data_IF_137748598962
#
_entry.id   IF_137748598962
#
_cell.length_a   1.000
_cell.length_b   1.000
_cell.length_c   1.000
_cell.angle_alpha   90.00
_cell.angle_beta   90.00
_cell.angle_gamma   90.00
#
_symmetry.space_group_name_H-M   'P 1'
#
loop_
_entity.id
_entity.type
_entity.pdbx_description
1 polymer ?
#
# COMPACT_ATOMS: atom_id res chain seq x y z
N UNK A 1 -9.45 -11.31 -0.84
CA UNK A 1 -8.50 -12.11 -1.31
C UNK A 1 -7.30 -11.10 -1.51
N UNK A 2 -6.30 -12.00 -1.65
CA UNK A 2 -4.89 -11.35 -1.28
C UNK A 2 -4.25 -11.77 -2.77
N UNK A 3 -3.86 -10.89 -3.77
CA UNK A 3 -3.39 -11.62 -5.16
C UNK A 3 -1.89 -10.62 -5.49
N UNK A 4 -1.04 -11.52 -5.36
CA UNK A 4 0.32 -11.48 -4.95
C UNK A 4 1.27 -10.73 -6.72
N UNK A 5 1.66 -10.13 -7.20
CA UNK A 5 2.14 -9.70 -8.56
C UNK A 5 1.24 -9.99 -9.47
N UNK A 6 1.67 -9.78 -10.87
CA UNK A 6 0.78 -9.75 -12.24
C UNK A 6 -0.10 -8.36 -12.53
N UNK A 7 -0.63 -8.28 -13.69
CA UNK A 7 -1.37 -7.17 -14.21
C UNK A 7 -2.27 -6.41 -12.98
N UNK A 8 -1.72 -5.43 -12.71
CA UNK A 8 -2.81 -4.65 -12.39
C UNK A 8 -4.70 -4.85 -12.66
N UNK A 9 -5.27 -5.30 -11.45
CA UNK A 9 -6.67 -5.72 -11.79
C UNK A 9 -7.17 -4.55 -12.29
N UNK A 10 -8.29 -3.96 -12.80
CA UNK A 10 -9.26 -2.62 -13.15
C UNK A 10 -10.91 -3.55 -12.60
N UNK A 11 -11.44 -1.93 -11.78
CA UNK A 11 -10.99 -0.99 -11.92
C UNK A 11 -9.73 -1.14 -10.37
N UNK A 12 -9.38 -0.07 -10.37
CA UNK A 12 -8.54 0.39 -9.18
C UNK A 12 -9.18 1.61 -8.44
N UNK A 13 -9.52 1.46 -7.18
CA UNK A 13 -9.52 2.99 -6.53
C UNK A 13 -8.83 3.59 -5.83
N UNK A 14 -7.59 2.95 -5.34
CA UNK A 14 -6.55 3.24 -4.12
C UNK A 14 -5.41 2.28 -4.46
N UNK A 15 -4.55 3.34 -4.43
CA UNK A 15 -3.29 3.22 -4.24
C UNK A 15 -2.67 3.59 -3.21
N UNK A 16 -1.88 2.23 -2.80
CA UNK A 16 -0.90 2.53 -1.75
C UNK A 16 0.58 2.22 -2.12
N UNK A 17 1.65 3.43 -1.62
CA UNK A 17 3.09 3.30 -1.41
C UNK A 17 3.68 2.52 -0.24
N UNK A 18 4.55 1.51 -0.79
CA UNK A 18 4.82 0.44 0.68
C UNK A 18 6.38 1.15 0.56
N UNK A 19 7.12 2.00 1.84
CA UNK A 19 8.49 1.50 1.24
C UNK A 19 8.87 1.00 2.43
N UNK A 20 9.89 0.22 2.38
CA UNK A 20 10.83 -0.40 3.89
C UNK A 20 12.06 -0.63 3.59
N UNK A 21 12.72 -0.53 5.11
CA UNK A 21 13.81 -0.57 5.29
C UNK A 21 13.87 -1.10 6.64
N UNK A 22 14.90 -2.46 6.79
CA UNK A 22 15.43 -3.08 8.11
C UNK A 22 14.02 -3.16 8.73
N UNK A 23 13.19 -4.69 8.24
CA UNK A 23 11.89 -4.61 9.12
C UNK A 23 11.03 -3.65 9.83
N UNK A 24 11.04 -2.38 9.70
CA UNK A 24 9.87 -1.36 9.32
C UNK A 24 9.52 -0.81 8.15
N UNK A 25 8.48 -0.36 8.09
CA UNK A 25 7.51 0.28 6.69
C UNK A 25 7.26 1.57 7.53
N UNK A 26 7.50 2.56 6.21
CA UNK A 26 7.14 3.88 6.36
C UNK A 26 5.51 4.04 6.27
N UNK A 27 4.76 5.06 6.90
CA UNK A 27 3.65 5.30 7.21
C UNK A 27 3.02 6.78 7.60
N UNK A 28 2.43 7.02 7.17
CA UNK A 28 1.73 8.86 7.07
C UNK A 28 0.74 8.60 8.16
N UNK A 29 0.27 9.99 8.80
CA UNK A 29 -0.96 9.67 9.06
C UNK A 29 -2.36 9.90 8.28
N UNK A 30 -3.42 8.86 8.15
CA UNK A 30 -4.45 8.68 6.99
C UNK A 30 -5.33 9.94 7.36
N UNK A 31 -5.83 10.72 6.12
CA UNK A 31 -6.96 11.57 6.36
C UNK A 31 -8.23 11.04 7.30
N UNK A 32 -8.41 12.18 7.89
CA UNK A 32 -9.50 12.03 8.58
C UNK A 32 -9.61 11.29 9.74
N UNK A 33 -8.81 10.24 9.90
CA UNK A 33 -8.49 9.64 11.29
C UNK A 33 -7.29 9.53 11.76
N UNK A 34 -6.71 9.79 11.30
CA UNK A 34 -4.63 10.34 12.12
C UNK A 34 -4.61 8.80 12.33
N UNK A 35 -5.06 7.81 12.26
CA UNK A 35 -4.67 6.43 12.19
C UNK A 35 -3.53 6.44 11.08
N UNK A 36 -2.54 5.52 11.53
CA UNK A 36 -1.21 5.12 10.37
C UNK A 36 -1.59 4.62 9.56
N UNK A 37 -0.94 4.87 8.36
CA UNK A 37 -1.28 3.61 7.26
C UNK A 37 -0.08 4.28 6.14
N UNK A 38 -0.50 3.00 5.26
CA UNK A 38 1.27 3.35 3.62
C UNK A 38 0.69 4.64 3.17
N UNK A 39 1.61 5.65 2.37
CA UNK A 39 1.41 6.85 1.94
C UNK A 39 -0.02 6.14 0.77
N UNK A 40 -0.81 7.08 0.47
CA UNK A 40 -2.95 6.61 0.08
C UNK A 40 -2.59 7.66 -1.02
N UNK A 41 -3.22 7.48 -2.44
CA UNK A 41 -3.37 8.17 -3.40
C UNK A 41 -4.94 7.75 -3.89
N UNK A 42 -5.74 8.23 -4.27
CA UNK A 42 -7.14 7.81 -4.91
C UNK A 42 -6.64 7.44 -6.65
N UNK A 43 -7.59 6.55 -7.14
CA UNK A 43 -7.17 6.22 -8.83
C UNK A 43 -8.46 7.23 -9.34
N UNK A 44 -8.28 7.95 -9.45
CA UNK A 44 -9.85 9.27 -10.06
C UNK A 44 -10.42 8.54 -11.29
N UNK A 45 -9.59 8.16 -12.63
CA UNK A 45 -9.79 7.42 -13.57
C UNK A 45 -10.41 5.72 -13.97
N UNK A 46 -10.42 5.42 -12.31
CA UNK A 46 -10.61 4.12 -11.96
C UNK A 46 -9.98 3.02 -13.03
N UNK A 47 -8.58 3.46 -13.62
CA UNK A 47 -7.82 2.35 -14.16
C UNK A 47 -7.16 1.56 -13.68
N UNK A 48 -6.03 1.14 -13.87
CA UNK A 48 -4.79 -0.02 -13.29
C UNK A 48 -4.00 0.34 -11.99
N UNK A 49 -4.46 1.58 -12.06
CA UNK A 49 -3.27 2.44 -10.96
C UNK A 49 -2.33 2.64 -11.13
N UNK A 50 -1.12 2.62 -11.73
CA UNK A 50 -0.04 2.79 -12.98
C UNK A 50 0.53 3.91 -12.48
N UNK A 51 -0.37 5.14 -13.42
CA UNK A 51 0.67 6.13 -13.38
C UNK A 51 0.12 6.75 -11.74
N UNK A 52 -1.17 6.56 -11.40
CA UNK A 52 -1.24 7.09 -9.76
C UNK A 52 -0.24 6.71 -9.30
N UNK A 53 0.33 5.09 -8.78
CA UNK A 53 1.46 5.00 -8.16
C UNK A 53 2.75 5.58 -8.58
N UNK A 54 3.20 5.77 -9.89
CA UNK A 54 4.21 6.15 -10.46
C UNK A 54 4.54 8.35 -9.54
N UNK A 55 3.03 8.86 -10.20
CA UNK A 55 2.79 10.08 -9.08
C UNK A 55 3.02 10.10 -7.65
N UNK A 56 2.61 8.99 -6.95
CA UNK A 56 2.36 9.07 -5.64
C UNK A 56 3.88 8.35 -5.28
N UNK A 57 4.70 7.82 -5.75
CA UNK A 57 6.02 7.58 -5.31
C UNK A 57 7.27 8.52 -5.29
N UNK A 58 6.91 9.40 -6.71
CA UNK A 58 7.69 10.54 -6.66
C UNK A 58 6.79 12.11 -5.95
N UNK A 59 5.86 11.78 -5.42
CA UNK A 59 5.83 12.84 -4.17
C UNK A 59 5.98 12.04 -3.21
N UNK A 60 6.25 11.20 -2.50
CA UNK A 60 6.81 10.62 -1.14
C UNK A 60 8.07 10.55 -1.19
N UNK A 61 9.11 9.78 -2.22
CA UNK A 61 10.23 9.81 -2.23
C UNK A 61 11.41 10.89 -3.12
N UNK A 62 10.50 11.43 -3.87
CA UNK A 62 11.10 11.97 -5.13
C UNK A 62 11.52 11.53 -6.38
N UNK A 63 12.76 12.22 -7.07
CA UNK A 63 12.76 11.11 -8.57
C UNK A 63 13.39 9.71 -8.12
N UNK A 64 12.91 8.64 -8.48
CA UNK A 64 13.37 7.55 -8.14
C UNK A 64 12.88 6.18 -8.94
N UNK A 65 13.29 5.08 -9.16
CA UNK A 65 12.97 3.79 -10.02
C UNK A 65 11.22 3.33 -10.07
N UNK A 66 10.95 3.04 -10.94
CA UNK A 66 9.40 3.53 -10.81
C UNK A 66 8.57 2.25 -10.25
N UNK A 67 8.11 2.38 -9.18
CA UNK A 67 7.10 1.24 -8.38
C UNK A 67 6.40 0.11 -9.02
N UNK A 68 6.79 -1.05 -7.98
CA UNK A 68 6.59 -2.37 -8.68
C UNK A 68 5.59 -2.98 -8.08
N UNK A 69 4.28 -2.91 -8.52
CA UNK A 69 2.71 -3.65 -7.93
C UNK A 69 3.39 -4.73 -7.42
N UNK A 70 2.89 -4.92 -5.80
CA UNK A 70 2.85 -6.07 -4.92
C UNK A 70 2.05 -6.92 -4.82
N UNK A 71 1.33 -6.22 -4.96
CA UNK A 71 -0.28 -7.27 -5.05
C UNK A 71 -1.62 -6.52 -4.39
N UNK A 72 -2.57 -6.39 -4.86
CA UNK A 72 -3.59 -5.77 -4.17
C UNK A 72 -4.94 -6.73 -3.46
N UNK A 73 -5.60 -5.62 -2.87
CA UNK A 73 -6.93 -6.02 -1.80
C UNK A 73 -8.16 -6.00 -2.59
N UNK A 74 -9.04 -7.17 -3.35
CA UNK A 74 -10.27 -7.04 -3.84
C UNK A 74 -11.21 -6.30 -2.66
N UNK A 75 -11.79 -5.42 -2.94
CA UNK A 75 -12.91 -4.69 -1.59
C UNK A 75 -14.49 -5.40 -2.47
N UNK A 76 -15.30 -5.92 -2.12
CA UNK A 76 -16.32 -6.49 -2.60
C UNK A 76 -17.94 -5.97 -1.48
N UNK A 77 -18.44 -5.37 -2.16
CA UNK A 77 -19.53 -4.50 -1.77
C UNK A 77 -21.06 -4.47 -2.15
N UNK A 78 -21.95 -5.19 -1.32
CA UNK A 78 -22.94 -5.55 -2.19
C UNK A 78 -24.17 -4.53 -1.69
N UNK A 79 -24.29 -4.20 -0.88
CA UNK A 79 -25.11 -3.13 -0.49
C UNK A 79 -24.12 -1.74 -0.04
N UNK A 80 -23.79 -0.86 -0.82
CA UNK A 80 -23.11 0.19 -0.50
C UNK A 80 -24.24 1.38 1.17
N UNK A 81 -23.23 2.06 1.81
CA UNK A 81 -24.35 3.08 2.16
C UNK A 81 -23.99 4.53 1.10
N UNK A 82 -24.82 5.82 1.41
CA UNK A 82 -24.71 6.64 0.40
C UNK A 82 -23.26 7.37 -0.09
N UNK A 83 -22.37 6.95 1.27
CA UNK A 83 -21.09 7.36 1.01
C UNK A 83 -20.05 6.85 0.53
N UNK A 84 -20.14 5.61 0.25
CA UNK A 84 -19.13 4.78 -0.60
C UNK A 84 -18.81 5.43 -1.49
N UNK A 85 -17.67 5.40 -1.72
CA UNK A 85 -17.25 6.30 -2.87
C UNK A 85 -16.74 5.07 -4.04
N UNK A 86 -16.44 4.05 -4.09
CA UNK A 86 -15.85 3.02 -4.48
C UNK A 86 -16.81 2.48 -5.62
N UNK A 87 -15.91 1.93 -7.16
CA UNK A 87 -16.85 1.07 -7.43
C UNK A 87 -18.03 -0.25 -7.23
N UNK A 88 -18.77 -0.55 -7.51
CA UNK A 88 -19.56 -1.31 -7.40
C UNK A 88 -19.77 -2.56 -8.33
N UNK A 89 -19.92 -3.42 -8.01
CA UNK A 89 -19.89 -4.74 -6.85
C UNK A 89 -17.86 -4.42 -6.07
N UNK A 90 -17.06 -4.30 -7.09
CA UNK A 90 -15.62 -4.41 -6.99
C UNK A 90 -14.80 -3.45 -7.05
N UNK A 91 -14.10 -3.11 -6.32
CA UNK A 91 -13.16 -2.11 -6.10
C UNK A 91 -11.85 -2.86 -5.71
N UNK A 92 -10.66 -2.49 -6.24
CA UNK A 92 -9.28 -2.57 -5.88
C UNK A 92 -8.55 -2.12 -5.52
N UNK A 93 -7.76 -2.76 -4.13
CA UNK A 93 -6.88 -1.35 -3.69
C UNK A 93 -5.09 -1.97 -4.01
N UNK A 94 -4.79 -1.51 -4.30
CA UNK A 94 -2.95 -1.99 -4.68
C UNK A 94 -2.31 -1.36 -3.99
N UNK A 95 -1.13 -2.35 -3.46
CA UNK A 95 0.03 -1.92 -2.90
C UNK A 95 1.08 -2.00 -4.03
N UNK A 96 1.51 -1.14 -4.14
CA UNK A 96 2.58 -0.87 -4.96
C UNK A 96 4.04 -0.27 -4.28
N UNK A 97 5.47 -1.09 -4.20
CA UNK A 97 6.58 -0.94 -3.82
C UNK A 97 7.56 0.30 -4.32
N UNK A 98 8.37 0.90 -3.93
CA UNK A 98 9.30 1.95 -4.25
C UNK A 98 10.18 1.62 -3.02
N UNK A 99 11.66 2.11 -4.04
CA UNK A 99 12.55 2.40 -2.98
C UNK A 99 13.10 3.96 -3.17
N UNK A 100 13.62 3.88 -2.15
CA UNK A 100 13.82 5.77 -1.70
C UNK A 100 13.64 6.08 -0.30
N UNK A 101 14.36 7.62 0.29
CA UNK A 101 14.13 7.73 1.79
C UNK A 101 12.72 9.01 1.17
N UNK A 102 12.00 9.03 2.00
CA UNK A 102 10.28 9.67 2.26
C UNK A 102 11.30 11.12 2.36
N UNK A 103 10.45 12.30 1.68
CA UNK A 103 10.52 13.30 1.81
C UNK A 103 9.61 14.22 2.28
N UNK A 104 8.29 13.50 2.52
CA UNK A 104 7.31 13.90 3.60
C UNK A 104 7.71 13.71 5.29
N UNK A 105 6.83 13.77 5.61
CA UNK A 105 6.36 13.96 6.98
C UNK A 105 5.32 12.44 7.10
N UNK A 106 5.95 11.43 8.17
CA UNK A 106 5.80 10.43 8.67
C UNK A 106 6.44 9.67 9.24
N UNK A 107 6.25 8.23 9.71
CA UNK A 107 6.87 7.42 10.77
C UNK A 107 7.56 5.93 9.87
N UNK A 108 8.88 5.72 10.70
CA UNK A 108 9.02 4.13 10.52
C UNK A 108 8.49 3.42 11.74
N UNK A 109 7.30 2.28 11.28
CA UNK A 109 6.88 1.55 11.92
C UNK A 109 7.44 -0.22 11.71
N UNK A 110 7.66 -0.87 12.96
CA UNK A 110 7.87 -2.13 12.84
C UNK A 110 6.90 -2.69 12.49
N UNK A 111 7.46 -3.71 11.49
CA UNK A 111 6.58 -4.77 11.22
C UNK A 111 6.50 -6.39 12.16
N UNK A 112 7.89 -6.56 12.91
CA UNK A 112 8.06 -7.50 13.65
C UNK A 112 6.95 -7.14 15.16
N UNK A 113 7.03 -6.07 15.56
CA UNK A 113 6.20 -5.63 16.71
C UNK A 113 4.93 -6.49 16.73
N UNK A 114 4.69 -7.72 17.23
CA UNK A 114 3.09 -7.88 18.23
C UNK A 114 2.10 -6.64 18.42
N UNK A 115 2.47 -5.91 18.93
CA UNK A 115 1.91 -4.24 18.83
C UNK A 115 1.40 -3.56 18.12
N UNK A 116 2.29 -3.83 16.72
CA UNK A 116 1.94 -2.78 15.89
C UNK A 116 1.08 -2.68 15.24
N UNK A 117 0.10 -1.41 14.86
CA UNK A 117 -0.78 -1.09 14.52
C UNK A 117 -1.23 -1.41 13.48
N UNK A 118 -0.26 -1.98 12.29
CA UNK A 118 -0.83 -1.95 11.18
C UNK A 118 -0.68 -3.35 11.08
N UNK A 119 -0.49 -4.37 11.88
CA UNK A 119 -1.53 -6.29 11.62
C UNK A 119 -3.09 -6.22 11.97
N UNK A 120 -4.37 -5.03 12.07
CA UNK A 120 -4.84 -4.87 11.45
C UNK A 120 -5.52 -4.49 10.56
N UNK A 121 -4.37 -3.82 9.38
CA UNK A 121 -4.75 -3.08 8.00
C UNK A 121 -5.21 -4.06 7.45
N UNK A 122 -5.78 -4.08 6.27
CA UNK A 122 -6.38 -5.16 5.02
C UNK A 122 -5.47 -5.45 4.62
N UNK A 123 -4.49 -4.39 3.83
CA UNK A 123 -3.42 -4.86 2.93
C UNK A 123 -2.36 -5.24 4.34
N UNK A 124 -2.24 -5.77 5.38
CA UNK A 124 -0.83 -6.29 6.15
C UNK A 124 -0.73 -7.62 5.52
N UNK A 125 -1.48 -8.45 4.92
CA UNK A 125 -0.66 -9.97 4.68
C UNK A 125 0.01 -9.78 3.49
N UNK A 126 0.14 -8.51 2.56
CA UNK A 126 0.89 -8.70 1.16
C UNK A 126 2.35 -7.95 1.59
N UNK A 127 2.19 -6.92 3.02
CA UNK A 127 3.50 -6.46 3.42
C UNK A 127 3.85 -7.71 4.40
N UNK A 128 3.64 -8.49 5.04
CA UNK A 128 3.85 -9.61 6.28
C UNK A 128 4.51 -10.92 5.02
N UNK A 129 3.83 -11.05 3.93
CA UNK A 129 4.43 -12.44 3.41
C UNK A 129 5.43 -11.58 2.46
N UNK A 130 6.03 -10.68 1.85
CA UNK A 130 7.25 -10.06 1.26
C UNK A 130 8.66 -10.56 2.32
N UNK A 131 7.79 -10.14 3.50
CA UNK A 131 9.01 -9.86 4.75
C UNK A 131 9.69 -11.78 5.12
N UNK A 132 8.41 -12.30 5.09
CA UNK A 132 8.72 -14.05 4.91
C UNK A 132 9.46 -14.68 3.48
N UNK A 133 9.63 -13.89 3.09
CA UNK A 133 10.31 -14.41 1.60
C UNK A 133 12.25 -13.98 1.72
N UNK A 134 12.25 -13.37 2.75
CA UNK A 134 13.81 -13.04 3.00
C UNK A 134 14.65 -13.39 4.36
N UNK A 135 14.94 -15.12 4.06
CA UNK A 135 15.47 -15.84 5.43
C UNK A 135 17.14 -15.23 5.09
N UNK A 136 17.78 -14.08 5.07
CA UNK A 136 18.84 -14.24 4.58
C UNK A 136 19.09 -12.53 5.09
N UNK A 137 19.85 -12.54 6.37
CA UNK A 137 20.41 -11.70 6.84
C UNK A 137 20.97 -11.57 8.34
N UNK A 138 21.10 -12.74 9.14
CA UNK A 138 21.97 -12.88 9.80
C UNK A 138 23.18 -13.63 9.62
N UNK A 139 24.59 -13.12 10.02
CA UNK A 139 25.86 -13.36 9.82
C UNK A 139 26.66 -12.08 9.69
N UNK A 140 27.94 -11.58 10.71
CA UNK A 140 28.33 -11.86 11.76
C UNK A 140 29.09 -11.09 11.95
#
# INVERSE_FOLDING_TARGET
MLDPGGDPPVPVGLVRLLLRRSGTVFVVPREGSGKPDLPTSEVLDLGDGRATAERLAATVVGEGGGPTLLGYVRNSVEVPDEQYPWPLPRAHFCVWQSDGEPTCEGSWVSVDDPASPLRTRHWWPLVAATDAGNPGGTSG
#
